data_IF_584190682614
#
_entry.id   IF_584190682614
#
_cell.length_a   1.000
_cell.length_b   1.000
_cell.length_c   1.000
_cell.angle_alpha   90.00
_cell.angle_beta   90.00
_cell.angle_gamma   90.00
#
_symmetry.space_group_name_H-M   'P 1'
#
loop_
_entity.id
_entity.type
_entity.pdbx_description
1 polymer ?
#
# COMPACT_ATOMS: atom_id res chain seq x y z
N UNK A 1 2.97 -7.28 -22.93
CA UNK A 1 1.86 -7.41 -22.11
C UNK A 1 0.75 -6.87 -22.45
N UNK A 2 -0.95 -7.49 -22.61
CA UNK A 2 -1.74 -7.35 -23.10
C UNK A 2 -2.56 -6.31 -22.14
N UNK A 3 -2.89 -5.33 -22.80
CA UNK A 3 -3.45 -3.84 -22.21
C UNK A 3 -4.25 -4.84 -21.11
N UNK A 4 -5.50 -5.33 -21.03
CA UNK A 4 -6.20 -5.64 -20.48
C UNK A 4 -5.84 -6.56 -19.01
N UNK A 5 -4.84 -7.10 -19.28
CA UNK A 5 -3.73 -7.60 -18.16
C UNK A 5 -3.61 -6.67 -17.32
N UNK A 6 -2.35 -5.77 -18.01
CA UNK A 6 -1.89 -4.67 -17.19
C UNK A 6 -2.43 -3.60 -16.28
N UNK A 7 -4.06 -3.39 -16.84
CA UNK A 7 -4.98 -2.59 -16.22
C UNK A 7 -5.24 -3.60 -14.71
N UNK A 8 -5.66 -4.92 -15.07
CA UNK A 8 -5.90 -5.92 -13.92
C UNK A 8 -5.18 -5.77 -12.80
N UNK A 9 -3.95 -5.65 -13.59
CA UNK A 9 -3.15 -5.95 -12.51
C UNK A 9 -2.62 -4.43 -11.69
N UNK A 10 -2.95 -3.51 -12.21
CA UNK A 10 -2.40 -2.53 -11.53
C UNK A 10 -3.80 -2.18 -10.67
N UNK A 11 -4.63 -2.21 -11.36
CA UNK A 11 -6.29 -2.11 -10.26
C UNK A 11 -5.89 -2.66 -8.82
N UNK A 12 -5.99 -4.07 -9.02
CA UNK A 12 -5.67 -4.68 -7.86
C UNK A 12 -4.38 -4.50 -6.97
N UNK A 13 -3.17 -3.75 -7.71
CA UNK A 13 -2.55 -3.38 -6.78
C UNK A 13 -3.00 -2.04 -6.03
N UNK A 14 -3.98 -1.29 -6.56
CA UNK A 14 -4.21 0.20 -5.81
C UNK A 14 -5.56 -0.51 -5.00
N UNK A 15 -6.47 -1.31 -4.92
CA UNK A 15 -7.67 -2.18 -4.21
C UNK A 15 -7.06 -2.51 -3.28
N UNK A 16 -5.35 -3.39 -2.92
CA UNK A 16 -4.39 -3.79 -2.03
C UNK A 16 -4.25 -2.74 -1.57
N UNK A 17 -3.57 -1.66 -1.89
CA UNK A 17 -3.20 -0.62 -1.52
C UNK A 17 -3.57 0.30 -0.42
N UNK A 18 -5.04 0.70 -1.14
CA UNK A 18 -5.68 1.42 -0.46
C UNK A 18 -6.83 0.70 0.72
N UNK A 19 -6.77 -0.48 0.42
CA UNK A 19 -7.49 -1.20 1.44
C UNK A 19 -6.78 -1.16 2.91
N UNK A 20 -5.51 -1.52 3.02
CA UNK A 20 -4.32 -1.03 4.12
C UNK A 20 -4.28 0.05 4.31
N UNK A 21 -3.99 1.00 3.62
CA UNK A 21 -3.86 2.49 3.39
C UNK A 21 -4.85 3.82 4.53
N UNK A 22 -6.11 3.05 3.91
CA UNK A 22 -7.56 3.87 4.69
C UNK A 22 -6.89 3.53 6.39
N UNK A 23 -6.76 2.29 6.28
CA UNK A 23 -6.76 1.75 8.03
C UNK A 23 -5.19 2.81 8.65
N UNK A 24 -4.17 2.93 8.39
CA UNK A 24 -3.47 3.26 8.16
C UNK A 24 -3.51 4.98 8.60
N UNK A 25 -3.65 6.21 7.68
CA UNK A 25 -3.84 6.93 7.37
C UNK A 25 -5.15 7.12 8.52
N UNK A 26 -6.31 6.80 9.00
CA UNK A 26 -7.19 6.65 9.70
C UNK A 26 -6.88 6.77 11.45
N UNK A 27 -5.83 6.15 11.44
CA UNK A 27 -5.34 5.39 12.72
C UNK A 27 -4.19 6.64 13.24
N UNK A 28 -3.39 7.19 12.32
CA UNK A 28 -2.78 8.69 12.55
C UNK A 28 -3.14 9.31 12.71
N UNK A 29 -4.83 9.57 11.49
CA UNK A 29 -4.71 10.80 12.22
C UNK A 29 -5.48 11.19 13.09
N UNK A 30 -6.43 9.82 13.60
CA UNK A 30 -6.68 10.01 15.30
C UNK A 30 -5.66 10.27 16.18
N UNK A 31 -4.30 9.83 15.99
CA UNK A 31 -2.66 9.91 16.79
C UNK A 31 -2.48 11.52 16.59
N UNK A 32 -2.44 12.37 15.55
CA UNK A 32 -2.24 13.42 15.27
C UNK A 32 -3.40 13.98 15.76
N UNK A 33 -4.70 13.96 16.01
CA UNK A 33 -5.74 14.80 16.49
C UNK A 33 -5.99 14.62 18.11
N UNK A 34 -5.07 13.07 19.03
CA UNK A 34 -5.19 13.40 20.07
C UNK A 34 -4.14 13.56 20.49
N UNK A 35 -2.78 14.02 20.06
CA UNK A 35 -1.54 14.42 20.63
C UNK A 35 -1.48 15.80 20.56
N UNK A 36 -1.58 16.84 20.77
CA UNK A 36 -0.98 18.43 20.43
C UNK A 36 0.09 18.67 20.33
N UNK A 37 0.94 18.03 20.97
CA UNK A 37 2.44 17.74 20.78
C UNK A 37 3.31 17.62 19.41
N UNK A 38 3.72 18.50 19.20
CA UNK A 38 4.52 19.38 17.45
C UNK A 38 5.22 18.17 17.29
N UNK A 39 6.33 17.70 18.11
CA UNK A 39 7.30 16.67 18.19
C UNK A 39 6.47 15.39 17.33
N UNK A 40 5.43 15.46 18.08
CA UNK A 40 4.62 13.84 18.09
C UNK A 40 3.63 13.36 16.57
N UNK A 41 3.26 14.89 16.55
CA UNK A 41 3.31 15.65 14.69
C UNK A 41 3.99 15.20 13.67
N UNK A 42 5.04 15.68 14.13
CA UNK A 42 6.54 15.58 13.07
C UNK A 42 6.65 13.54 12.98
N UNK A 43 7.32 13.39 14.15
CA UNK A 43 7.36 11.90 14.21
C UNK A 43 5.83 11.26 13.60
N UNK A 44 4.99 11.20 13.54
CA UNK A 44 3.96 10.44 13.09
C UNK A 44 3.40 10.54 11.58
N UNK A 45 4.29 12.13 11.11
CA UNK A 45 4.11 11.91 9.56
C UNK A 45 5.35 11.61 9.05
N UNK A 46 6.32 11.08 9.35
CA UNK A 46 7.60 10.56 9.16
C UNK A 46 7.14 9.06 9.14
N UNK A 47 6.41 8.46 9.94
CA UNK A 47 5.90 6.78 10.22
C UNK A 47 5.07 6.93 9.66
N UNK A 48 4.10 7.55 8.76
CA UNK A 48 3.26 7.46 7.56
C UNK A 48 3.63 7.15 6.48
N UNK A 49 4.65 8.16 5.74
CA UNK A 49 5.64 8.21 4.78
C UNK A 49 6.29 6.68 4.78
N UNK A 50 6.43 6.60 5.87
CA UNK A 50 7.43 5.04 5.71
C UNK A 50 6.70 3.79 5.92
N UNK A 51 5.54 3.47 6.37
CA UNK A 51 4.18 2.92 6.75
C UNK A 51 3.93 2.61 5.07
N UNK A 52 3.42 3.52 4.30
CA UNK A 52 3.04 3.63 3.04
C UNK A 52 3.81 3.10 2.09
N UNK A 53 5.70 3.33 2.21
CA UNK A 53 6.24 3.20 0.99
C UNK A 53 6.42 1.64 1.46
N UNK A 54 6.57 1.24 2.70
CA UNK A 54 6.21 -0.61 2.83
C UNK A 54 5.00 -0.97 2.09
N UNK A 55 3.95 -0.94 2.55
CA UNK A 55 3.03 -1.63 1.57
C UNK A 55 2.73 -1.70 0.55
N UNK A 56 3.67 -0.22 0.00
CA UNK A 56 3.45 -0.31 -1.42
C UNK A 56 4.26 -1.03 -2.07
N UNK A 57 5.56 -1.33 -1.53
CA UNK A 57 6.33 -2.22 -1.86
C UNK A 57 6.19 -3.57 -1.95
N UNK A 58 5.21 -3.89 -0.67
CA UNK A 58 5.10 -5.58 -0.59
C UNK A 58 3.74 -5.84 -1.24
N UNK A 59 3.01 -4.96 -1.46
CA UNK A 59 1.94 -5.15 -2.49
C UNK A 59 2.63 -5.37 -3.81
N UNK A 60 3.63 -4.48 -4.44
CA UNK A 60 3.88 -4.32 -5.80
C UNK A 60 4.51 -6.19 -6.10
N UNK A 61 5.20 -6.61 -4.63
CA UNK A 61 6.27 -7.88 -4.79
C UNK A 61 5.19 -9.27 -4.74
N UNK A 62 4.19 -9.49 -3.97
CA UNK A 62 3.14 -10.12 -3.86
C UNK A 62 2.51 -10.10 -5.10
N UNK A 63 2.12 -8.72 -6.18
CA UNK A 63 1.23 -9.27 -7.42
C UNK A 63 2.31 -10.00 -7.84
N UNK A 64 3.06 -9.35 -7.88
CA UNK A 64 4.46 -9.71 -9.11
C UNK A 64 4.61 -11.25 -9.53
N UNK A 65 4.83 -11.47 -7.77
CA UNK A 65 5.07 -13.12 -7.50
C UNK A 65 3.39 -14.02 -7.86
N UNK A 66 2.06 -13.50 -7.97
CA UNK A 66 1.70 -13.82 -8.63
C UNK A 66 1.77 -14.11 -9.44
N UNK A 67 1.04 -12.90 -10.62
CA UNK A 67 1.51 -13.02 -11.66
C UNK A 67 2.42 -14.03 -12.33
N UNK A 68 3.85 -14.24 -12.18
CA UNK A 68 4.68 -15.60 -12.48
C UNK A 68 4.41 -16.67 -12.40
N UNK A 69 3.57 -16.73 -11.28
CA UNK A 69 3.19 -18.45 -10.62
C UNK A 69 1.94 -18.97 -11.43
N UNK A 70 0.81 -17.84 -12.14
CA UNK A 70 -0.02 -17.94 -13.17
C UNK A 70 0.93 -18.31 -14.29
N UNK A 71 1.64 -17.52 -14.70
CA UNK A 71 2.20 -17.75 -16.30
C UNK A 71 3.06 -18.85 -16.05
N UNK A 72 3.01 -19.39 -15.46
CA UNK A 72 3.80 -20.97 -15.11
C UNK A 72 2.70 -22.26 -15.29
N UNK A 73 2.32 -21.94 -15.19
CA UNK A 73 0.74 -23.07 -14.51
C UNK A 73 0.00 -23.10 -16.13
N UNK A 74 0.03 -21.73 -16.99
CA UNK A 74 -0.40 -21.86 -17.99
C UNK A 74 0.31 -22.10 -19.37
N UNK A 75 1.90 -22.12 -19.40
CA UNK A 75 2.67 -22.68 -20.19
C UNK A 75 2.90 -24.23 -20.13
#
# INVERSE_FOLDING_TARGET
MDLSTFTNLVTTILIGFFKNAIWVVGFFYLLIKAFESEELKAFSKYLIIGVLAIIFFTTIVTSYSGYLSLKDITN
#
